data_IF_062967498989
#
_entry.id   IF_062967498989
#
_cell.length_a   1.000
_cell.length_b   1.000
_cell.length_c   1.000
_cell.angle_alpha   90.00
_cell.angle_beta   90.00
_cell.angle_gamma   90.00
#
_symmetry.space_group_name_H-M   'P 1'
#
loop_
_entity.id
_entity.type
_entity.pdbx_description
1 polymer ?
#
# COMPACT_ATOMS: atom_id res chain seq x y z
N UNK A 1 -9.52 40.15 -32.23
CA UNK A 1 -10.20 39.89 -30.73
C UNK A 1 -10.19 38.34 -30.29
N UNK A 2 -9.70 37.99 -29.57
CA UNK A 2 -9.87 36.53 -28.69
C UNK A 2 -11.11 36.26 -28.45
N UNK A 3 -11.41 35.33 -28.55
CA UNK A 3 -12.57 34.60 -28.29
C UNK A 3 -12.32 33.80 -26.88
N UNK A 4 -12.31 34.24 -26.11
CA UNK A 4 -12.40 33.30 -24.31
C UNK A 4 -13.51 32.51 -24.14
N UNK A 5 -12.94 31.38 -24.35
CA UNK A 5 -13.93 29.93 -24.18
C UNK A 5 -13.70 29.73 -22.54
N UNK A 6 -15.39 30.36 -21.71
CA UNK A 6 -15.10 29.69 -20.62
C UNK A 6 -15.53 28.06 -20.52
N UNK A 7 -14.49 27.72 -19.33
CA UNK A 7 -15.00 26.39 -19.39
C UNK A 7 -16.16 26.21 -18.17
N UNK A 8 -16.82 24.65 -18.19
CA UNK A 8 -17.77 23.90 -16.88
C UNK A 8 -19.41 24.56 -17.13
N UNK A 9 -20.14 24.46 -17.94
CA UNK A 9 -21.55 23.71 -17.72
C UNK A 9 -21.55 23.12 -19.08
N UNK A 10 -22.32 22.35 -18.26
CA UNK A 10 -23.72 21.13 -19.14
C UNK A 10 -23.07 20.15 -19.79
N UNK A 11 -22.76 19.24 -19.73
CA UNK A 11 -22.49 17.76 -20.01
C UNK A 11 -23.92 17.18 -20.17
N UNK A 12 -25.12 17.43 -19.43
CA UNK A 12 -26.27 16.66 -18.99
C UNK A 12 -26.62 17.91 -20.64
N UNK A 13 -26.49 18.25 -20.79
CA UNK A 13 -27.19 19.15 -22.25
C UNK A 13 -26.98 18.67 -23.41
N UNK A 14 -25.46 18.07 -24.02
CA UNK A 14 -24.96 17.85 -24.84
C UNK A 14 -25.48 15.95 -25.41
N UNK A 15 -26.42 15.72 -24.79
CA UNK A 15 -27.20 14.01 -24.95
C UNK A 15 -28.21 14.60 -25.37
N UNK A 16 -28.74 15.34 -25.96
CA UNK A 16 -30.10 16.01 -27.12
C UNK A 16 -29.78 14.52 -28.02
N UNK A 17 -31.03 13.92 -28.38
CA UNK A 17 -31.10 13.12 -29.66
C UNK A 17 -30.62 13.21 -30.94
N UNK A 18 -29.71 14.05 -30.81
CA UNK A 18 -29.32 14.70 -32.21
C UNK A 18 -28.12 14.37 -32.31
N UNK A 19 -26.93 14.88 -31.21
CA UNK A 19 -25.67 15.13 -31.11
C UNK A 19 -25.03 13.78 -31.47
N UNK A 20 -23.86 13.95 -32.27
CA UNK A 20 -23.11 13.25 -32.84
C UNK A 20 -22.10 12.77 -31.60
N UNK A 21 -21.40 11.43 -31.33
CA UNK A 21 -20.69 11.05 -30.66
C UNK A 21 -18.77 11.93 -31.14
N UNK A 22 -18.80 12.02 -32.32
CA UNK A 22 -17.87 13.24 -32.77
C UNK A 22 -17.79 14.46 -32.20
N UNK A 23 -19.10 15.00 -31.88
CA UNK A 23 -19.35 16.59 -31.42
C UNK A 23 -19.43 16.57 -30.21
N UNK A 24 -19.56 15.18 -29.20
CA UNK A 24 -19.38 15.66 -27.55
C UNK A 24 -17.85 14.80 -27.27
N UNK A 25 -17.31 14.42 -28.04
CA UNK A 25 -15.75 14.12 -28.36
C UNK A 25 -14.99 15.45 -28.34
N UNK A 26 -15.23 16.23 -29.26
CA UNK A 26 -14.65 17.64 -29.59
C UNK A 26 -15.40 18.26 -28.66
N UNK A 27 -16.21 18.53 -27.92
CA UNK A 27 -16.68 19.52 -26.73
C UNK A 27 -16.06 19.12 -25.46
N UNK A 28 -16.18 17.59 -25.19
CA UNK A 28 -15.46 17.66 -23.90
C UNK A 28 -14.03 16.60 -24.33
N UNK A 29 -13.53 16.82 -25.30
CA UNK A 29 -11.64 16.18 -25.46
C UNK A 29 -11.74 14.86 -24.99
N UNK A 30 -12.66 14.18 -25.26
CA UNK A 30 -12.75 13.05 -24.34
C UNK A 30 -12.72 11.75 -25.47
N UNK A 31 -12.17 10.65 -25.76
CA UNK A 31 -11.83 10.06 -26.81
C UNK A 31 -13.19 9.34 -27.03
N UNK A 32 -13.48 9.60 -29.11
CA UNK A 32 -14.74 8.83 -29.19
C UNK A 32 -15.16 7.12 -28.95
N UNK A 33 -14.11 6.69 -28.44
CA UNK A 33 -14.80 4.86 -27.95
C UNK A 33 -15.34 5.40 -26.75
N UNK A 34 -14.57 5.89 -25.34
CA UNK A 34 -14.94 6.25 -24.51
C UNK A 34 -16.53 7.19 -24.63
N UNK A 35 -16.70 7.79 -25.39
CA UNK A 35 -17.72 8.66 -25.25
C UNK A 35 -19.01 7.69 -25.76
N UNK A 36 -18.64 6.81 -27.01
CA UNK A 36 -19.81 6.05 -27.05
C UNK A 36 -20.47 4.54 -26.34
N UNK A 37 -18.78 3.93 -25.40
CA UNK A 37 -19.59 3.43 -24.16
C UNK A 37 -20.06 3.76 -23.26
N UNK A 38 -19.71 5.40 -22.85
CA UNK A 38 -20.78 6.07 -22.32
C UNK A 38 -22.38 6.23 -22.74
N UNK A 39 -22.43 6.52 -23.81
CA UNK A 39 -23.99 6.76 -24.02
C UNK A 39 -24.57 5.17 -24.32
N UNK A 40 -24.26 4.60 -24.81
CA UNK A 40 -24.20 2.82 -24.80
C UNK A 40 -25.35 2.29 -23.85
N UNK A 41 -24.93 2.90 -21.92
CA UNK A 41 -24.92 2.45 -21.58
C UNK A 41 -24.29 3.70 -20.20
N UNK A 42 -24.94 4.54 -19.68
CA UNK A 42 -24.75 5.66 -18.63
C UNK A 42 -25.08 5.76 -17.40
N UNK A 43 -26.18 4.85 -17.29
CA UNK A 43 -26.31 4.45 -15.84
C UNK A 43 -25.50 3.12 -15.16
N UNK A 44 -25.00 2.52 -16.10
CA UNK A 44 -23.66 1.51 -15.62
C UNK A 44 -22.31 1.96 -15.60
N UNK A 45 -22.24 3.19 -16.43
CA UNK A 45 -20.77 3.44 -16.49
C UNK A 45 -19.54 3.38 -15.34
N UNK A 46 -18.69 2.51 -15.29
CA UNK A 46 -17.87 2.78 -14.49
C UNK A 46 -18.06 2.24 -13.07
N UNK A 47 -19.49 1.61 -13.10
CA UNK A 47 -20.18 0.83 -12.03
C UNK A 47 -18.96 -0.99 -11.39
N UNK A 48 -18.94 -0.99 -12.58
CA UNK A 48 -18.23 -2.01 -12.96
C UNK A 48 -16.76 -2.26 -12.40
N UNK A 49 -16.24 -2.56 -10.41
CA UNK A 49 -15.17 -3.03 -10.20
C UNK A 49 -14.18 -4.14 -10.75
N UNK A 50 -13.08 -4.04 -10.99
CA UNK A 50 -12.21 -4.84 -11.93
C UNK A 50 -11.91 -5.99 -10.68
N UNK A 51 -12.07 -7.14 -10.74
CA UNK A 51 -11.40 -8.13 -10.17
C UNK A 51 -9.67 -8.39 -10.00
N UNK A 52 -9.67 -7.54 -9.02
CA UNK A 52 -8.23 -7.46 -9.04
C UNK A 52 -7.19 -8.37 -9.28
N UNK A 53 -5.57 -8.40 -9.04
CA UNK A 53 -4.81 -9.45 -9.27
C UNK A 53 -5.30 -10.94 -8.50
N UNK A 54 -4.98 -12.36 -8.74
CA UNK A 54 -5.39 -13.45 -7.82
C UNK A 54 -4.66 -13.48 -6.96
N UNK A 55 -4.64 -13.81 -6.10
CA UNK A 55 -3.79 -14.40 -4.70
C UNK A 55 -2.79 -14.90 -5.46
N UNK A 56 -1.97 -15.51 -4.79
CA UNK A 56 -0.33 -16.10 -4.92
C UNK A 56 -1.10 -17.65 -3.94
N UNK A 57 -1.71 -17.53 -3.14
CA UNK A 57 -2.03 -18.74 -1.86
C UNK A 57 -3.38 -18.80 -2.11
N UNK A 58 -3.99 -20.07 -2.27
CA UNK A 58 -5.42 -20.51 -2.22
C UNK A 58 -5.61 -19.88 -0.41
N UNK A 59 -7.26 -19.96 0.02
CA UNK A 59 -7.47 -19.52 1.12
C UNK A 59 -6.95 -20.84 1.92
N UNK A 60 -6.95 -22.05 1.17
CA UNK A 60 -6.91 -23.31 1.71
C UNK A 60 -5.75 -23.32 2.36
N UNK A 61 -5.04 -23.27 1.69
CA UNK A 61 -3.47 -23.31 2.17
C UNK A 61 -2.93 -22.35 3.40
N UNK A 62 -3.23 -21.12 2.95
CA UNK A 62 -3.36 -20.24 3.88
C UNK A 62 -3.96 -20.52 5.34
N UNK A 63 -4.70 -21.51 5.50
CA UNK A 63 -5.29 -21.77 6.73
C UNK A 63 -4.63 -22.93 7.30
N UNK A 64 -4.17 -23.61 6.40
CA UNK A 64 -3.39 -24.80 7.03
C UNK A 64 -1.79 -24.03 7.34
N UNK A 65 -1.17 -22.88 6.56
CA UNK A 65 -0.02 -22.62 7.14
C UNK A 65 -0.38 -21.87 8.45
N UNK A 66 -1.55 -21.29 8.96
CA UNK A 66 -1.93 -20.93 10.56
C UNK A 66 -1.95 -21.99 11.42
N UNK A 67 -2.93 -23.10 11.33
CA UNK A 67 -2.47 -23.90 11.84
C UNK A 67 -1.42 -24.83 12.75
N UNK A 68 -0.66 -25.13 10.98
CA UNK A 68 0.72 -25.27 11.53
C UNK A 68 1.67 -24.54 12.24
N UNK A 69 1.78 -23.41 12.21
CA UNK A 69 1.98 -22.36 12.69
C UNK A 69 2.12 -22.19 14.21
N UNK A 70 0.54 -22.53 14.52
CA UNK A 70 0.11 -22.84 15.65
C UNK A 70 0.43 -24.16 16.52
N UNK A 71 0.01 -25.26 16.17
CA UNK A 71 -0.17 -26.68 16.28
C UNK A 71 1.74 -27.15 16.62
N UNK A 72 2.30 -26.66 15.69
CA UNK A 72 3.57 -27.00 15.83
C UNK A 72 4.64 -25.95 16.33
N UNK A 73 4.15 -24.53 16.11
CA UNK A 73 4.99 -23.63 17.03
C UNK A 73 5.97 -23.56 16.18
N UNK A 74 6.02 -24.05 14.20
CA UNK A 74 7.01 -23.82 13.53
C UNK A 74 7.47 -22.53 13.11
N UNK A 75 8.88 -22.02 12.84
CA UNK A 75 9.40 -20.95 12.28
C UNK A 75 8.83 -20.67 11.00
N UNK A 76 8.47 -18.96 10.46
CA UNK A 76 7.82 -19.45 8.88
C UNK A 76 8.94 -19.83 7.76
N UNK A 77 10.29 -20.11 7.79
CA UNK A 77 10.66 -20.61 6.79
C UNK A 77 10.66 -22.27 7.11
N UNK A 78 10.38 -22.90 7.93
CA UNK A 78 10.22 -24.13 8.35
C UNK A 78 8.88 -24.54 8.31
N UNK A 79 8.03 -23.77 8.14
CA UNK A 79 6.79 -23.70 7.64
C UNK A 79 6.31 -24.32 5.86
N UNK A 80 7.36 -23.61 5.37
CA UNK A 80 7.30 -23.50 3.88
C UNK A 80 8.09 -24.88 3.65
N UNK A 81 9.23 -25.18 4.26
CA UNK A 81 9.61 -26.35 3.58
C UNK A 81 8.70 -27.25 4.54
N UNK A 82 8.34 -27.67 5.33
CA UNK A 82 6.94 -28.55 6.18
C UNK A 82 5.78 -28.75 5.00
N UNK A 83 5.26 -27.42 4.06
CA UNK A 83 4.49 -27.76 3.21
C UNK A 83 4.68 -27.83 1.77
N UNK A 84 5.81 -27.67 1.57
CA UNK A 84 6.24 -27.74 0.03
C UNK A 84 6.12 -26.51 -0.64
N UNK A 85 6.08 -25.29 0.14
CA UNK A 85 5.41 -24.30 -0.63
C UNK A 85 6.64 -23.56 -1.12
N UNK A 86 7.15 -24.03 -2.04
CA UNK A 86 8.31 -23.39 -2.65
C UNK A 86 8.11 -22.03 -3.81
N UNK A 87 9.12 -20.83 -3.64
CA UNK A 87 8.06 -19.77 -4.24
C UNK A 87 7.15 -18.81 -3.23
N UNK A 88 7.06 -18.97 -2.07
CA UNK A 88 6.17 -18.27 -1.19
C UNK A 88 7.30 -17.41 -0.39
N UNK A 89 7.37 -16.27 -0.10
CA UNK A 89 8.11 -15.49 0.53
C UNK A 89 7.87 -15.19 2.45
N UNK A 90 9.14 -15.71 2.53
CA UNK A 90 9.09 -16.04 4.24
C UNK A 90 8.10 -14.79 5.16
N UNK A 91 8.17 -13.26 4.42
CA UNK A 91 7.60 -12.67 4.99
C UNK A 91 6.20 -12.55 4.60
N UNK A 92 6.17 -13.19 3.65
CA UNK A 92 4.23 -13.48 3.50
C UNK A 92 3.74 -13.95 4.37
N UNK A 93 4.27 -15.54 5.00
CA UNK A 93 3.60 -16.32 5.94
C UNK A 93 3.70 -15.67 7.07
N UNK A 94 4.90 -15.12 7.54
CA UNK A 94 4.95 -14.09 8.57
C UNK A 94 3.67 -13.06 9.04
N UNK A 95 3.55 -12.63 8.15
CA UNK A 95 2.30 -11.62 7.98
C UNK A 95 1.28 -12.19 8.18
N UNK A 96 0.96 -13.67 7.29
CA UNK A 96 -0.05 -14.39 7.64
C UNK A 96 -0.29 -14.28 8.97
N UNK A 97 0.86 -15.14 9.55
CA UNK A 97 0.63 -15.29 11.38
C UNK A 97 0.44 -14.55 12.04
N UNK A 98 1.07 -13.15 11.78
CA UNK A 98 0.70 -11.79 12.43
C UNK A 98 -0.70 -11.31 12.16
N UNK A 99 -1.34 -11.88 11.24
CA UNK A 99 -2.87 -10.95 10.83
C UNK A 99 -3.63 -12.03 11.15
N UNK A 100 -3.32 -12.76 12.01
CA UNK A 100 -4.18 -14.30 12.53
C UNK A 100 -5.35 -13.67 13.75
N UNK A 101 -6.37 -13.37 13.39
CA UNK A 101 -7.38 -13.29 14.25
C UNK A 101 -7.25 -13.04 15.55
N UNK A 102 -7.06 -15.36 15.62
CA UNK A 102 -7.20 -15.64 16.62
C UNK A 102 -6.01 -15.43 17.68
N UNK A 103 -4.96 -14.39 17.75
CA UNK A 103 -4.36 -14.23 18.20
C UNK A 103 -4.65 -12.96 18.30
N UNK A 104 -5.31 -11.93 17.91
CA UNK A 104 -5.83 -10.36 18.26
C UNK A 104 -6.81 -10.55 19.06
N UNK A 105 -7.74 -11.25 19.35
CA UNK A 105 -8.65 -11.41 20.02
C UNK A 105 -8.06 -11.81 21.52
N UNK A 106 -6.89 -12.78 21.74
CA UNK A 106 -5.94 -13.04 23.15
C UNK A 106 -5.74 -11.90 23.47
N UNK A 107 -4.68 -10.85 22.58
CA UNK A 107 -3.97 -10.07 22.86
C UNK A 107 -5.26 -8.54 23.36
N UNK A 108 -6.18 -8.75 22.60
CA UNK A 108 -7.53 -7.56 22.85
C UNK A 108 -7.86 -7.91 24.53
N UNK A 109 -8.15 -9.02 24.74
CA UNK A 109 -8.54 -9.58 26.64
C UNK A 109 -7.95 -9.14 27.16
N UNK A 110 -6.29 -9.37 26.92
CA UNK A 110 -5.60 -9.12 27.82
C UNK A 110 -5.15 -7.52 28.28
N UNK A 111 -5.86 -6.76 27.51
CA UNK A 111 -5.92 -5.44 27.44
C UNK A 111 -6.78 -4.37 28.04
N UNK A 112 -7.84 -5.74 28.45
CA UNK A 112 -8.97 -4.95 29.06
C UNK A 112 -9.19 -5.42 30.32
N UNK A 113 -7.92 -5.81 31.43
CA UNK A 113 -7.96 -5.46 33.21
C UNK A 113 -8.25 -4.06 33.40
N UNK A 114 -9.26 -3.80 33.91
CA UNK A 114 -9.14 -2.26 34.49
C UNK A 114 -8.12 -2.86 35.76
N UNK A 115 -7.21 -1.38 35.82
CA UNK A 115 -6.31 -1.32 36.72
C UNK A 115 -6.91 -1.54 38.56
N UNK A 116 -6.90 -2.41 38.90
CA UNK A 116 -7.56 -2.76 40.51
C UNK A 116 -7.27 -1.71 41.35
N UNK A 117 -7.85 -0.82 41.87
CA UNK A 117 -7.91 0.10 42.58
C UNK A 117 -7.41 -0.31 44.05
N UNK A 118 -6.15 -0.65 44.51
CA UNK A 118 -5.53 -0.86 45.85
C UNK A 118 -4.14 -0.78 45.57
N UNK A 119 -3.85 0.70 45.51
CA UNK A 119 -1.96 0.53 45.82
C UNK A 119 -1.89 1.98 45.97
N UNK A 120 -0.99 2.47 47.47
CA UNK A 120 -1.04 4.04 47.58
C UNK A 120 0.21 4.47 46.99
N UNK A 121 -0.29 6.22 46.85
CA UNK A 121 0.87 6.82 46.09
C UNK A 121 2.11 6.63 46.45
N UNK A 122 3.19 6.31 45.63
CA UNK A 122 4.51 6.20 46.29
C UNK A 122 4.93 7.83 46.36
N UNK A 123 5.99 7.91 47.36
CA UNK A 123 6.27 9.57 47.68
C UNK A 123 7.18 9.83 46.43
N UNK A 124 6.42 10.90 45.98
CA UNK A 124 7.23 11.97 45.14
C UNK A 124 9.20 11.54 44.81
N UNK A 125 9.28 10.67 43.79
CA UNK A 125 10.67 11.34 43.28
C UNK A 125 10.70 12.50 42.69
N UNK A 126 12.06 13.17 42.83
CA UNK A 126 12.48 14.49 42.44
C UNK A 126 12.52 14.24 40.87
N UNK A 127 12.26 14.50 40.08
CA UNK A 127 11.82 14.97 38.35
C UNK A 127 13.66 15.48 38.69
N UNK A 128 14.43 14.74 37.41
CA UNK A 128 15.68 15.03 37.13
C UNK A 128 15.41 14.55 35.87
N UNK A 129 16.02 15.09 34.65
CA UNK A 129 16.71 15.02 33.18
C UNK A 129 16.19 16.15 32.38
N UNK A 130 16.49 17.60 32.88
CA UNK A 130 16.77 18.21 31.88
C UNK A 130 17.73 18.36 30.68
N UNK A 131 17.11 17.62 29.65
CA UNK A 131 17.89 17.65 28.45
C UNK A 131 17.93 19.02 27.95
N UNK A 132 19.33 20.13 28.31
CA UNK A 132 19.64 21.17 27.42
C UNK A 132 19.33 20.94 25.99
N UNK A 133 18.80 21.73 25.57
CA UNK A 133 19.31 22.10 23.73
C UNK A 133 19.99 22.77 23.68
N UNK A 134 21.65 22.66 23.90
CA UNK A 134 22.64 23.15 22.89
C UNK A 134 22.44 24.06 21.74
N UNK A 135 22.20 24.92 21.55
CA UNK A 135 22.11 25.80 20.09
C UNK A 135 23.32 25.63 19.35
N UNK A 136 23.67 24.90 18.75
CA UNK A 136 24.88 25.06 17.92
C UNK A 136 24.50 25.59 16.41
N UNK A 137 24.45 27.16 16.77
CA UNK A 137 24.74 28.14 14.83
C UNK A 137 27.05 28.07 14.75
N UNK A 138 26.73 27.51 13.90
CA UNK A 138 28.05 28.12 13.42
C UNK A 138 27.95 27.57 11.79
N UNK A 139 28.24 28.39 11.29
CA UNK A 139 28.17 29.06 9.59
C UNK A 139 29.22 28.04 8.95
N UNK A 140 28.87 28.03 7.83
CA UNK A 140 29.49 28.18 6.47
C UNK A 140 29.97 27.12 5.72
N UNK A 141 30.43 26.77 4.63
CA UNK A 141 31.32 26.39 3.55
C UNK A 141 31.37 25.18 3.02
N UNK A 142 30.90 24.85 1.61
CA UNK A 142 31.64 24.47 0.29
C UNK A 142 31.73 23.23 0.38
N UNK A 143 30.92 22.39 -1.18
CA UNK A 143 31.60 21.98 -2.08
C UNK A 143 32.15 20.55 -2.00
N UNK A 144 31.60 19.55 -2.74
CA UNK A 144 32.57 18.42 -2.80
C UNK A 144 31.59 17.10 -3.35
N UNK A 145 31.29 17.17 -5.02
CA UNK A 145 32.17 16.22 -5.53
C UNK A 145 30.84 15.22 -6.00
N UNK A 146 30.46 15.01 -6.97
CA UNK A 146 29.56 13.92 -7.77
C UNK A 146 30.45 12.95 -7.96
N UNK A 147 30.68 11.85 -7.04
CA UNK A 147 31.67 10.91 -7.48
C UNK A 147 30.89 10.08 -8.34
N UNK A 148 30.77 9.57 -10.01
CA UNK A 148 30.67 9.35 -10.61
C UNK A 148 31.41 7.79 -10.51
N UNK A 149 31.10 6.83 -10.07
CA UNK A 149 31.63 5.69 -9.93
C UNK A 149 31.59 4.73 -11.73
N UNK A 150 32.80 5.14 -12.32
CA UNK A 150 33.20 4.65 -13.35
C UNK A 150 32.55 3.41 -13.82
N UNK A 151 32.10 3.02 -14.89
CA UNK A 151 31.76 1.79 -15.61
C UNK A 151 33.04 0.98 -15.48
N UNK A 152 33.28 -0.18 -15.08
CA UNK A 152 34.04 -1.21 -15.22
C UNK A 152 33.98 -2.53 -15.87
N UNK A 153 33.76 -1.99 -17.04
CA UNK A 153 34.02 -2.99 -18.02
C UNK A 153 34.89 -4.34 -17.69
N UNK A 154 34.56 -5.47 -17.28
CA UNK A 154 35.61 -6.65 -16.90
C UNK A 154 35.04 -7.56 -18.45
N UNK A 155 35.99 -7.31 -19.44
CA UNK A 155 36.68 -8.24 -20.42
C UNK A 155 37.34 -9.29 -19.52
N UNK A 156 36.67 -10.41 -19.85
CA UNK A 156 37.02 -12.07 -19.58
C UNK A 156 36.22 -12.83 -20.55
N UNK A 157 37.56 -13.13 -21.29
CA UNK A 157 37.46 -14.13 -22.80
C UNK A 157 36.62 -15.56 -22.39
N UNK A 158 35.98 -16.24 -23.14
CA UNK A 158 35.81 -17.30 -22.56
C UNK A 158 35.94 -18.26 -24.31
N UNK A 159 37.06 -18.65 -24.58
CA UNK A 159 37.71 -19.70 -25.24
C UNK A 159 37.38 -20.74 -24.84
N UNK A 160 36.14 -21.68 -25.75
CA UNK A 160 36.12 -23.05 -26.26
C UNK A 160 34.53 -22.91 -26.18
#
# INVERSE_FOLDING_TARGET
>A
MQAVRSPAVGVSRIAGSDTTAREISEATGRGKSVVRTFLASPDTYGSAKRQGRPRKLSAQIEEQIIDVGWTKKLFAREIIEHLGLHGVSVRHVQRLLLHDKRRQEKHAQTNHLPPSSDESPPPARPSSLMLSMSDVDDDDATDGGLHEVSDSLRLLDDDI
#
